data_IF_850296380884
#
_entry.id   IF_850296380884
#
_cell.length_a   1.000
_cell.length_b   1.000
_cell.length_c   1.000
_cell.angle_alpha   90.00
_cell.angle_beta   90.00
_cell.angle_gamma   90.00
#
_symmetry.space_group_name_H-M   'P 1'
#
loop_
_entity.id
_entity.type
_entity.pdbx_description
1 polymer ?
#
# COMPACT_ATOMS: atom_id res chain seq x y z
N UNK A 1 8.53 -4.74 -34.66
CA UNK A 1 8.91 -3.56 -33.55
C UNK A 1 9.13 -4.34 -32.36
N UNK A 2 9.86 -4.43 -31.68
CA UNK A 2 10.53 -4.86 -29.98
C UNK A 2 9.96 -3.76 -29.23
N UNK A 3 9.15 -4.09 -28.56
CA UNK A 3 9.01 -3.68 -27.46
C UNK A 3 10.47 -3.40 -26.46
N UNK A 4 10.96 -2.49 -26.21
CA UNK A 4 12.18 -2.65 -25.37
C UNK A 4 11.26 -2.39 -23.94
N UNK A 5 10.84 -2.91 -23.18
CA UNK A 5 10.51 -2.72 -21.71
C UNK A 5 11.90 -2.09 -21.04
N UNK A 6 11.97 -1.25 -21.09
CA UNK A 6 12.65 -0.18 -20.46
C UNK A 6 12.71 -0.51 -18.74
N UNK A 7 13.43 -1.87 -18.05
CA UNK A 7 13.15 -1.96 -17.02
C UNK A 7 13.85 -0.67 -16.10
N UNK A 8 13.13 -0.25 -15.04
CA UNK A 8 13.03 0.50 -14.07
C UNK A 8 14.64 0.15 -13.49
N UNK A 9 15.64 0.97 -14.08
CA UNK A 9 16.97 0.82 -12.92
C UNK A 9 16.91 1.38 -12.17
N UNK A 10 16.21 2.22 -11.02
CA UNK A 10 16.00 3.16 -10.36
C UNK A 10 16.01 2.11 -8.95
N UNK A 11 16.19 0.59 -9.37
CA UNK A 11 15.78 -0.62 -7.91
C UNK A 11 17.51 -1.08 -8.30
N UNK A 12 18.18 -0.70 -8.95
CA UNK A 12 19.70 -1.03 -9.26
C UNK A 12 20.42 -2.21 -7.81
N UNK A 13 19.65 -2.22 -6.51
CA UNK A 13 20.54 -2.74 -5.52
C UNK A 13 19.47 -4.41 -5.41
N UNK A 14 18.50 -4.73 -6.12
CA UNK A 14 17.79 -6.01 -5.69
C UNK A 14 18.40 -6.88 -6.20
N UNK A 15 19.36 -7.64 -5.79
CA UNK A 15 19.63 -9.25 -6.08
C UNK A 15 18.31 -9.87 -6.70
N UNK A 16 18.05 -9.92 -7.92
CA UNK A 16 16.80 -10.51 -8.89
C UNK A 16 17.29 -12.36 -8.53
N UNK A 17 18.69 -12.75 -8.93
CA UNK A 17 19.40 -14.07 -8.27
C UNK A 17 18.70 -14.32 -7.57
N UNK A 18 19.19 -13.65 -6.63
CA UNK A 18 18.61 -14.04 -4.70
C UNK A 18 17.18 -13.95 -4.64
N UNK A 19 16.68 -13.51 -4.99
CA UNK A 19 14.82 -13.32 -5.03
C UNK A 19 14.81 -14.62 -5.88
N UNK A 20 14.82 -14.97 -7.16
CA UNK A 20 14.25 -15.67 -7.64
C UNK A 20 15.04 -17.34 -7.16
N UNK A 21 15.90 -17.51 -6.57
CA UNK A 21 16.31 -18.35 -5.95
C UNK A 21 15.47 -18.88 -4.46
N UNK A 22 15.43 -17.73 -3.35
CA UNK A 22 14.22 -16.93 -2.70
C UNK A 22 13.13 -18.19 -3.00
N UNK A 23 12.07 -17.87 -4.58
CA UNK A 23 10.91 -17.97 -4.73
C UNK A 23 11.13 -19.51 -5.38
N UNK A 24 12.21 -20.20 -5.19
CA UNK A 24 11.87 -21.50 -5.76
C UNK A 24 11.11 -22.42 -4.56
N UNK A 25 9.90 -22.82 -5.12
CA UNK A 25 9.25 -23.45 -4.36
C UNK A 25 9.30 -24.84 -3.93
N UNK A 26 9.95 -25.65 -4.37
CA UNK A 26 10.97 -27.02 -4.22
C UNK A 26 12.21 -26.86 -3.71
N UNK A 27 11.75 -27.22 -2.42
CA UNK A 27 13.24 -27.44 -1.98
C UNK A 27 14.02 -28.68 -2.16
N UNK A 28 14.92 -29.01 -2.23
CA UNK A 28 16.13 -30.05 -2.23
C UNK A 28 15.72 -31.52 -2.20
N UNK A 29 14.69 -31.32 -1.59
CA UNK A 29 13.74 -32.87 -1.59
C UNK A 29 12.59 -32.94 -2.42
N UNK A 30 12.68 -32.12 -3.85
CA UNK A 30 11.36 -31.75 -5.04
C UNK A 30 9.84 -31.51 -3.81
N UNK A 31 9.84 -31.26 -2.33
CA UNK A 31 8.67 -30.89 -2.54
C UNK A 31 8.30 -29.34 -2.21
N UNK A 32 7.24 -28.90 -2.12
CA UNK A 32 6.63 -27.54 -2.35
C UNK A 32 7.04 -26.98 -1.14
N UNK A 33 7.71 -25.73 -1.03
CA UNK A 33 7.97 -25.38 0.43
C UNK A 33 6.65 -23.74 0.59
N UNK A 34 5.93 -24.41 0.84
CA UNK A 34 4.90 -23.00 1.49
C UNK A 34 5.29 -21.81 1.65
N UNK A 35 6.20 -21.77 2.75
CA UNK A 35 6.68 -20.17 3.37
C UNK A 35 7.52 -19.77 2.73
N UNK A 36 8.37 -20.63 1.35
CA UNK A 36 9.25 -19.50 0.79
C UNK A 36 8.54 -18.59 0.65
N UNK A 37 7.59 -18.03 -0.25
CA UNK A 37 7.05 -16.80 -0.84
C UNK A 37 6.78 -15.87 0.19
N UNK A 38 6.55 -16.44 1.46
CA UNK A 38 6.62 -15.36 2.87
C UNK A 38 7.27 -14.67 3.16
N UNK A 39 8.71 -15.92 2.99
CA UNK A 39 9.98 -15.66 3.41
C UNK A 39 10.84 -14.73 3.03
N UNK A 40 10.34 -14.76 1.23
CA UNK A 40 10.93 -13.96 0.03
C UNK A 40 10.54 -12.36 0.15
N UNK A 41 9.00 -12.20 0.63
CA UNK A 41 8.31 -11.29 0.94
C UNK A 41 8.71 -10.16 2.29
N UNK A 42 9.39 -10.83 2.68
CA UNK A 42 9.73 -10.46 4.12
C UNK A 42 11.67 -10.09 3.89
N UNK A 43 12.48 -10.78 3.35
CA UNK A 43 13.57 -10.50 2.81
C UNK A 43 13.40 -9.28 1.78
N UNK A 44 12.94 -9.11 1.11
CA UNK A 44 12.46 -7.95 0.30
C UNK A 44 12.34 -6.82 0.87
N UNK A 45 10.98 -6.78 1.42
CA UNK A 45 10.91 -5.62 2.49
C UNK A 45 11.91 -5.48 3.58
N UNK A 46 12.85 -5.93 4.32
CA UNK A 46 14.23 -5.74 5.33
C UNK A 46 15.19 -5.05 4.61
N UNK A 47 15.80 -5.90 2.97
CA UNK A 47 16.82 -5.42 2.69
C UNK A 47 16.46 -4.41 1.48
N UNK A 48 15.67 -4.28 0.46
CA UNK A 48 14.79 -2.83 0.05
C UNK A 48 14.10 -2.16 0.42
N UNK A 49 13.10 -2.19 0.80
CA UNK A 49 11.98 -1.30 0.98
C UNK A 49 12.58 -0.75 1.90
N UNK A 50 12.43 -1.31 3.51
CA UNK A 50 13.00 -0.73 4.71
C UNK A 50 14.10 0.46 4.51
N UNK A 51 15.26 0.11 3.72
CA UNK A 51 16.37 0.63 3.51
C UNK A 51 16.29 2.07 3.08
N UNK A 52 15.58 1.76 1.81
CA UNK A 52 14.76 2.72 1.16
C UNK A 52 13.89 3.58 1.35
N UNK A 53 13.45 3.39 2.45
CA UNK A 53 12.27 4.23 3.05
C UNK A 53 12.73 5.49 4.04
N UNK A 54 11.47 6.78 3.24
CA UNK A 54 11.92 8.28 4.46
C UNK A 54 11.55 7.35 5.87
N UNK A 55 12.43 7.98 7.02
CA UNK A 55 12.19 7.74 8.64
C UNK A 55 11.64 9.05 8.74
N UNK A 56 10.32 9.48 9.20
CA UNK A 56 10.09 10.47 10.15
C UNK A 56 9.52 9.99 11.45
N UNK A 57 10.19 11.33 12.52
CA UNK A 57 9.95 10.92 14.29
C UNK A 57 8.17 10.89 14.55
N UNK A 58 7.43 11.43 13.73
CA UNK A 58 6.27 11.44 14.46
C UNK A 58 5.03 11.11 12.94
N UNK A 59 4.32 11.09 13.56
CA UNK A 59 2.93 11.16 11.67
C UNK A 59 2.80 12.54 12.02
N UNK A 60 2.91 13.43 12.82
CA UNK A 60 2.74 14.96 12.50
C UNK A 60 3.28 15.18 11.93
N UNK A 61 5.07 15.31 11.21
CA UNK A 61 6.48 15.47 11.17
C UNK A 61 6.09 15.01 9.57
N UNK A 62 5.39 13.97 9.30
CA UNK A 62 4.87 12.93 8.28
C UNK A 62 3.90 13.71 7.82
N UNK A 63 3.09 13.99 7.84
CA UNK A 63 1.96 14.37 7.38
C UNK A 63 2.12 16.00 7.11
N UNK A 64 2.50 16.74 7.53
CA UNK A 64 3.50 17.95 7.46
C UNK A 64 4.38 17.93 6.24
N UNK A 65 5.48 17.00 6.15
CA UNK A 65 6.35 17.32 5.25
C UNK A 65 5.35 16.13 3.84
N UNK A 66 4.48 15.93 3.83
CA UNK A 66 3.99 15.43 2.43
C UNK A 66 2.53 16.32 2.25
N UNK A 67 2.56 17.26 3.10
CA UNK A 67 1.50 18.41 2.49
C UNK A 67 2.35 19.40 1.76
N UNK A 68 3.63 19.94 2.55
CA UNK A 68 4.15 20.72 2.15
C UNK A 68 4.90 20.69 0.84
N UNK A 69 5.58 19.30 0.46
CA UNK A 69 5.70 19.12 -0.45
C UNK A 69 5.18 18.47 -1.79
N UNK A 70 3.33 19.00 -1.61
CA UNK A 70 2.63 18.74 -2.54
C UNK A 70 2.49 17.25 -2.65
N UNK A 71 2.85 16.03 -1.52
CA UNK A 71 2.58 14.58 -2.12
C UNK A 71 0.98 14.28 -1.25
N UNK A 72 0.53 14.89 -0.38
CA UNK A 72 -0.60 14.59 -0.32
C UNK A 72 -1.54 16.19 -0.30
N UNK A 73 -2.75 15.98 -0.54
CA UNK A 73 -4.00 17.15 -0.83
C UNK A 73 -4.64 17.58 0.71
N UNK A 74 -3.92 18.98 0.91
CA UNK A 74 -4.90 19.21 2.43
C UNK A 74 -6.19 18.84 2.53
N UNK A 75 -7.19 19.20 1.38
CA UNK A 75 -8.67 19.15 1.16
C UNK A 75 -8.94 18.03 2.04
N UNK A 76 -8.22 16.41 1.88
CA UNK A 76 -8.55 15.63 2.24
C UNK A 76 -8.56 15.32 3.95
N UNK A 77 -7.33 16.11 4.07
CA UNK A 77 -6.98 15.62 5.70
C UNK A 77 -7.84 16.66 6.56
N UNK A 78 -7.94 17.91 6.45
CA UNK A 78 -8.62 18.68 6.48
C UNK A 78 -10.26 18.54 7.11
N UNK A 79 -10.56 17.73 6.41
CA UNK A 79 -11.57 16.73 6.94
C UNK A 79 -11.73 16.67 8.26
N UNK A 80 -11.03 15.99 8.76
CA UNK A 80 -10.99 15.14 10.28
C UNK A 80 -10.01 16.20 11.23
N UNK A 81 -10.20 15.86 12.72
CA UNK A 81 -9.34 16.17 13.48
C UNK A 81 -8.16 15.54 13.74
N UNK A 82 -6.83 15.83 13.67
CA UNK A 82 -5.67 15.12 13.67
C UNK A 82 -5.70 14.02 14.73
N UNK A 83 -6.50 14.05 15.98
CA UNK A 83 -6.42 12.87 16.91
C UNK A 83 -7.14 11.77 16.46
N UNK A 84 -8.25 11.83 14.99
CA UNK A 84 -8.74 10.93 14.48
C UNK A 84 -7.74 10.62 13.50
N UNK A 85 -7.07 11.16 12.96
CA UNK A 85 -6.17 10.72 11.97
C UNK A 85 -5.36 9.57 12.44
N UNK A 86 -4.72 10.59 14.29
CA UNK A 86 -3.88 9.52 14.29
C UNK A 86 -3.91 8.06 15.12
N UNK A 87 -5.29 8.07 15.33
CA UNK A 87 -6.21 6.76 15.87
C UNK A 87 -6.49 5.35 14.63
N UNK A 88 -6.85 6.17 13.71
CA UNK A 88 -6.98 5.59 12.20
C UNK A 88 -5.52 4.99 12.20
N UNK A 89 -4.42 5.44 12.00
CA UNK A 89 -2.96 5.35 11.42
C UNK A 89 -2.33 4.33 13.13
N UNK A 90 -2.31 4.37 13.73
CA UNK A 90 -2.41 3.52 14.90
C UNK A 90 -3.21 2.07 14.77
N UNK A 91 -4.65 2.58 14.45
CA UNK A 91 -5.50 1.02 14.49
C UNK A 91 -4.74 0.36 13.39
N UNK A 92 -4.41 0.88 12.19
CA UNK A 92 -4.12 0.31 10.81
C UNK A 92 -2.57 -0.82 11.38
N UNK A 93 -1.90 0.25 11.75
CA UNK A 93 -0.27 0.13 12.48
C UNK A 93 -0.63 -1.10 13.45
N UNK A 94 -1.62 -1.37 14.47
CA UNK A 94 -2.03 -2.31 15.30
C UNK A 94 -2.11 -3.81 14.72
N UNK A 95 -2.56 -3.80 12.89
CA UNK A 95 -3.10 -4.96 12.62
C UNK A 95 -1.34 -5.60 12.63
N UNK A 96 -0.67 -5.27 12.25
CA UNK A 96 1.00 -5.70 11.71
C UNK A 96 0.78 -6.54 10.47
N UNK A 97 0.48 -5.95 9.86
CA UNK A 97 0.00 -6.38 7.67
C UNK A 97 1.24 -6.73 7.87
N UNK A 98 1.31 -8.21 6.72
CA UNK A 98 2.28 -8.82 6.15
C UNK A 98 1.95 -9.63 4.87
N UNK A 99 2.49 -8.75 3.50
CA UNK A 99 2.31 -9.32 2.73
C UNK A 99 2.08 -11.35 2.19
N UNK A 100 1.26 -11.60 1.83
CA UNK A 100 1.48 -13.02 2.08
C UNK A 100 2.15 -13.76 1.24
N UNK A 101 2.02 -13.13 0.21
CA UNK A 101 3.27 -13.60 -1.51
C UNK A 101 4.03 -12.83 -1.52
N UNK A 102 5.31 -12.88 -1.93
CA UNK A 102 6.53 -12.15 -2.91
C UNK A 102 6.12 -10.63 -3.73
N UNK A 103 5.43 -11.69 -4.91
CA UNK A 103 4.56 -11.14 -5.73
C UNK A 103 3.38 -9.46 -5.46
N UNK A 104 2.79 -9.82 -4.52
CA UNK A 104 2.19 -9.43 -4.10
C UNK A 104 3.07 -7.70 -2.93
N UNK A 105 3.54 -8.34 -2.39
CA UNK A 105 4.49 -7.28 -1.56
C UNK A 105 5.65 -6.44 -2.40
N UNK A 106 6.33 -7.51 -3.65
CA UNK A 106 6.78 -6.37 -4.66
C UNK A 106 6.47 -5.93 -5.75
N UNK A 107 4.78 -5.94 -6.35
CA UNK A 107 3.78 -5.04 -7.16
C UNK A 107 3.30 -4.18 -6.30
N UNK A 108 2.88 -3.95 -4.74
CA UNK A 108 2.47 -2.65 -4.42
C UNK A 108 3.71 -1.71 -4.53
N UNK A 109 4.94 -2.06 -3.38
CA UNK A 109 5.88 -1.31 -3.58
C UNK A 109 6.40 -0.41 -4.80
N UNK A 110 6.43 -1.33 -5.79
CA UNK A 110 6.54 -1.06 -6.88
C UNK A 110 6.06 0.05 -8.11
N UNK A 111 4.34 -0.53 -7.87
CA UNK A 111 3.87 0.33 -8.60
C UNK A 111 2.93 1.20 -7.69
N UNK A 112 2.27 0.82 -6.65
CA UNK A 112 1.22 1.94 -5.59
C UNK A 112 1.99 2.58 -4.29
N UNK A 113 2.51 2.34 -4.14
CA UNK A 113 3.02 2.93 -2.88
C UNK A 113 3.95 4.68 -3.38
N UNK A 114 3.34 5.03 -2.42
CA UNK A 114 3.84 6.68 -2.92
C UNK A 114 5.51 6.93 -2.55
N UNK A 115 6.19 7.21 -3.37
CA UNK A 115 7.61 7.37 -3.46
C UNK A 115 8.09 9.03 -3.98
N UNK A 116 9.26 9.07 -3.25
CA UNK A 116 9.81 10.74 -3.58
C UNK A 116 9.58 10.92 -5.38
N UNK A 117 9.87 12.19 -5.66
CA UNK A 117 9.66 12.56 -7.31
C UNK A 117 10.70 11.90 -8.34
N UNK A 118 11.91 11.96 -7.46
CA UNK A 118 13.04 10.98 -7.85
C UNK A 118 12.69 9.71 -8.54
N UNK A 119 11.84 9.16 -7.65
CA UNK A 119 11.44 7.21 -7.37
C UNK A 119 12.64 7.10 -6.60
N UNK A 120 13.22 7.29 -5.94
CA UNK A 120 14.38 6.64 -5.05
C UNK A 120 14.11 6.22 -3.86
N UNK A 121 13.23 6.96 -3.07
CA UNK A 121 12.68 6.34 -1.68
C UNK A 121 11.34 6.31 -1.63
N UNK A 122 11.07 5.51 -0.46
CA UNK A 122 9.87 5.30 -0.52
C UNK A 122 8.80 6.42 0.82
N UNK A 123 8.06 6.67 0.53
CA UNK A 123 7.31 7.94 1.24
C UNK A 123 6.16 7.14 2.25
N UNK A 124 5.82 5.81 2.06
CA UNK A 124 4.34 5.25 2.60
C UNK A 124 4.79 3.87 3.03
N UNK A 125 4.19 2.92 3.77
CA UNK A 125 3.99 1.74 4.21
C UNK A 125 2.62 1.36 3.56
N UNK A 126 2.33 0.16 3.51
CA UNK A 126 1.33 -0.38 3.08
C UNK A 126 -0.04 -0.04 3.47
N UNK A 127 -0.01 0.22 5.36
CA UNK A 127 -0.73 1.03 6.02
C UNK A 127 -0.96 2.58 6.06
N UNK A 128 -0.25 3.26 5.56
CA UNK A 128 -0.61 4.72 5.35
C UNK A 128 -1.31 4.72 4.21
N UNK A 129 -1.17 4.26 3.14
CA UNK A 129 -1.62 4.16 1.52
C UNK A 129 -3.26 3.84 2.25
N UNK A 130 -3.55 2.83 2.86
CA UNK A 130 -4.84 1.90 3.06
C UNK A 130 -5.14 3.55 3.95
N UNK A 131 -4.70 3.97 5.21
CA UNK A 131 -5.18 5.04 5.96
C UNK A 131 -5.76 6.22 5.05
N UNK A 132 -4.75 6.87 4.14
CA UNK A 132 -5.10 7.65 3.23
C UNK A 132 -6.05 7.35 1.92
N UNK A 133 -6.38 6.81 1.71
CA UNK A 133 -7.61 5.97 1.11
C UNK A 133 -8.81 6.37 1.78
N UNK A 134 -8.69 5.48 2.84
CA UNK A 134 -9.87 5.49 3.60
C UNK A 134 -10.36 6.64 3.65
N UNK A 135 -9.53 7.77 4.04
CA UNK A 135 -9.71 9.29 4.63
C UNK A 135 -9.98 9.77 3.58
N UNK A 136 -9.71 10.17 1.67
CA UNK A 136 -10.38 10.10 0.70
C UNK A 136 -11.72 9.35 0.42
N UNK A 137 -11.94 8.45 0.69
CA UNK A 137 -13.21 7.95 0.01
C UNK A 137 -14.10 8.24 1.49
N UNK A 138 -13.89 8.41 2.47
CA UNK A 138 -14.95 8.78 3.50
C UNK A 138 -15.62 10.05 3.69
N UNK A 139 -14.44 11.09 2.81
CA UNK A 139 -14.75 12.12 2.59
C UNK A 139 -15.50 12.85 3.67
N UNK A 140 -14.93 12.91 5.08
CA UNK A 140 -15.01 13.95 6.17
C UNK A 140 -15.74 12.45 7.28
N UNK A 141 -16.32 11.20 7.10
CA UNK A 141 -17.23 10.72 7.78
C UNK A 141 -16.09 9.62 8.50
N UNK A 142 -15.48 10.10 9.61
CA UNK A 142 -14.80 9.14 10.57
C UNK A 142 -15.42 7.56 10.62
N UNK A 143 -17.05 7.13 11.18
CA UNK A 143 -16.69 5.73 10.95
C UNK A 143 -17.04 5.15 9.45
N UNK A 144 -16.84 5.42 9.05
CA UNK A 144 -17.12 5.14 7.10
C UNK A 144 -15.45 4.69 7.44
N UNK A 145 -14.17 5.79 7.49
CA UNK A 145 -13.02 5.70 7.01
C UNK A 145 -12.51 4.89 7.85
N UNK A 146 -12.65 4.45 9.65
CA UNK A 146 -12.27 3.41 10.23
C UNK A 146 -13.22 2.05 9.48
N UNK A 147 -14.08 1.93 8.63
CA UNK A 147 -14.91 0.72 8.31
C UNK A 147 -14.30 0.13 7.28
N UNK A 148 -13.69 1.31 6.23
CA UNK A 148 -12.68 1.05 5.02
C UNK A 148 -11.39 0.70 5.33
N UNK A 149 -10.73 0.78 6.33
CA UNK A 149 -9.35 0.60 6.79
C UNK A 149 -9.60 -0.96 7.49
N UNK A 150 -10.69 -0.88 8.24
CA UNK A 150 -10.52 -2.37 8.19
C UNK A 150 -10.91 -3.68 7.63
N UNK A 151 -11.43 -3.52 6.59
CA UNK A 151 -12.01 -3.88 5.45
C UNK A 151 -10.83 -4.48 4.39
N UNK A 152 -9.84 -3.00 4.53
CA UNK A 152 -8.93 -3.38 3.33
C UNK A 152 -7.69 -4.30 4.24
N UNK A 153 -7.39 -4.17 5.31
CA UNK A 153 -6.70 -4.32 6.40
C UNK A 153 -6.70 -6.00 6.60
N UNK A 154 -8.00 -6.20 6.14
CA UNK A 154 -8.57 -7.46 6.46
C UNK A 154 -8.55 -8.57 5.09
N UNK A 155 -7.72 -7.74 4.02
CA UNK A 155 -7.97 -8.35 2.78
C UNK A 155 -9.36 -8.56 2.18
N UNK A 156 -10.17 -7.97 3.09
CA UNK A 156 -12.03 -8.13 2.27
C UNK A 156 -11.67 -7.33 0.94
N UNK A 157 -10.41 -6.19 0.85
CA UNK A 157 -10.44 -5.28 -0.34
C UNK A 157 -9.18 -5.27 -0.88
N UNK A 158 -9.06 -4.97 -2.27
CA UNK A 158 -7.69 -4.86 -2.76
C UNK A 158 -7.32 -3.59 -2.90
N UNK A 159 -5.97 -3.22 -2.87
CA UNK A 159 -5.42 -1.98 -3.93
C UNK A 159 -4.95 -2.53 -5.38
N UNK A 160 -6.06 -2.35 -6.16
CA UNK A 160 -5.05 -2.47 -8.02
C UNK A 160 -5.07 -1.38 -8.38
N UNK A 161 -4.16 -1.38 -9.20
CA UNK A 161 -3.41 0.10 -9.83
C UNK A 161 -3.88 1.24 -9.35
N UNK A 162 -3.19 1.63 -8.34
CA UNK A 162 -3.49 2.96 -7.42
C UNK A 162 -5.17 2.62 -7.10
N UNK A 163 -5.97 1.57 -6.84
CA UNK A 163 -7.28 1.84 -6.97
C UNK A 163 -7.93 0.69 -5.71
N UNK A 164 -8.77 0.76 -5.16
CA UNK A 164 -9.75 0.03 -4.41
C UNK A 164 -10.13 -0.94 -5.52
N UNK A 165 -9.76 -2.56 -5.31
CA UNK A 165 -10.80 -3.55 -6.23
C UNK A 165 -11.20 -3.97 -5.03
N UNK A 166 -12.42 -4.27 -5.28
CA UNK A 166 -13.07 -5.38 -4.40
C UNK A 166 -12.84 -7.02 -4.59
N UNK A 167 -12.95 -7.59 -4.09
CA UNK A 167 -12.73 -9.34 -4.46
C UNK A 167 -13.85 -9.25 -5.05
N UNK A 168 -13.76 -10.45 -6.20
CA UNK A 168 -14.59 -11.11 -7.45
C UNK A 168 -16.01 -10.82 -7.90
N UNK A 169 -16.17 -10.71 -6.12
CA UNK A 169 -18.20 -10.60 -5.94
C UNK A 169 -19.22 -9.26 -6.57
N UNK A 170 -18.19 -8.50 -6.91
CA UNK A 170 -18.53 -7.15 -7.35
C UNK A 170 -18.00 -6.52 -8.31
N UNK A 171 -16.74 -7.64 -8.92
CA UNK A 171 -16.19 -6.72 -10.69
C UNK A 171 -15.43 -5.37 -10.65
N UNK A 172 -15.69 -4.49 -9.59
CA UNK A 172 -15.68 -3.21 -10.09
C UNK A 172 -14.51 -2.39 -9.23
N UNK A 173 -14.18 -1.97 -9.77
CA UNK A 173 -12.93 -1.08 -9.09
C UNK A 173 -12.98 0.31 -8.69
N UNK A 174 -12.59 0.32 -6.87
CA UNK A 174 -13.07 1.49 -6.09
C UNK A 174 -12.53 2.42 -6.48
N UNK A 175 -12.43 3.16 -7.74
CA UNK A 175 -12.23 4.86 -7.66
C UNK A 175 -12.79 5.91 -8.13
N UNK A 176 -12.80 6.95 -7.79
CA UNK A 176 -13.55 8.21 -8.06
C UNK A 176 -14.89 7.98 -8.00
N UNK A 177 -15.76 9.12 -8.12
CA UNK A 177 -16.83 8.92 -7.49
C UNK A 177 -18.06 8.77 -8.31
N UNK A 178 -17.84 7.81 -9.32
CA UNK A 178 -18.50 6.55 -10.04
C UNK A 178 -18.47 4.98 -9.41
N UNK A 179 -17.12 5.23 -9.02
CA UNK A 179 -16.92 3.86 -8.48
C UNK A 179 -17.90 3.90 -6.42
N UNK A 180 -17.89 5.23 -5.73
CA UNK A 180 -17.81 5.33 -4.20
C UNK A 180 -19.34 5.46 -4.95
N UNK A 181 -20.18 5.97 -5.86
CA UNK A 181 -21.80 5.15 -5.72
C UNK A 181 -22.21 3.72 -6.38
N UNK A 182 -21.39 3.38 -6.95
CA UNK A 182 -22.02 1.70 -7.51
C UNK A 182 -21.74 0.89 -6.09
N UNK A 183 -21.00 1.09 -5.77
CA UNK A 183 -20.51 0.50 -4.00
C UNK A 183 -21.71 0.75 -3.15
N UNK A 184 -22.36 2.02 -3.27
CA UNK A 184 -23.54 2.27 -2.55
C UNK A 184 -23.04 2.90 -1.09
N UNK A 185 -21.19 3.45 -1.35
CA UNK A 185 -20.85 4.72 -0.79
C UNK A 185 -20.99 6.08 -1.00
N UNK A 186 -22.57 6.05 -1.31
CA UNK A 186 -23.04 7.34 -1.05
C UNK A 186 -22.44 8.61 -0.30
N UNK A 187 -22.20 9.78 -0.27
CA UNK A 187 -22.53 10.51 0.64
C UNK A 187 -23.50 11.25 0.73
N UNK A 188 -23.81 10.87 2.81
CA UNK A 188 -25.10 11.12 2.78
C UNK A 188 -25.31 12.60 2.53
N UNK A 189 -26.08 12.89 2.30
CA UNK A 189 -26.28 14.50 2.00
C UNK A 189 -26.80 15.22 2.97
#
# INVERSE_FOLDING_TARGET
TEATFKIDTRFDGLDYTALNAMLNLYGDDGQIQFDADKRAAREYFLQHVNQNTVFFHSLKEKLDYLLEEGYYEASVLEQYAFAFIKALFKRAYAVKFRFPTFMGAFKYYTSYTLKTFDGSRYLERFEDRVCLVALTLAAGDERLAERITDEIMAGRFALADGQLAMPERLGQTLIGPRTAAEIGLRRAD
#
